data_IF_717685767944
#
_entry.id   IF_717685767944
#
_cell.length_a   1.000
_cell.length_b   1.000
_cell.length_c   1.000
_cell.angle_alpha   90.00
_cell.angle_beta   90.00
_cell.angle_gamma   90.00
#
_symmetry.space_group_name_H-M   'P 1'
#
loop_
_entity.id
_entity.type
_entity.pdbx_description
1 polymer ?
#
# COMPACT_ATOMS: atom_id res chain seq x y z
N UNK A 1 -11.73 22.01 -3.42
CA UNK A 1 -12.95 21.17 -3.35
C UNK A 1 -12.87 19.73 -2.89
N UNK A 2 -12.71 18.70 -2.46
CA UNK A 2 -12.14 17.42 -1.93
C UNK A 2 -12.32 16.93 -3.44
N UNK A 3 -11.28 15.80 -3.19
CA UNK A 3 -10.76 15.52 -4.14
C UNK A 3 -12.08 13.82 -4.70
N UNK A 4 -12.36 13.79 -5.58
CA UNK A 4 -12.85 13.04 -6.54
C UNK A 4 -12.40 11.76 -7.62
N UNK A 5 -13.31 10.67 -7.48
CA UNK A 5 -12.78 9.69 -8.59
C UNK A 5 -12.94 10.28 -9.86
N UNK A 6 -12.64 9.73 -10.49
CA UNK A 6 -12.65 9.54 -12.48
C UNK A 6 -14.16 10.20 -12.65
N UNK A 7 -15.19 9.75 -11.80
CA UNK A 7 -16.30 9.49 -12.35
C UNK A 7 -16.92 10.81 -10.86
N UNK A 8 -16.39 11.68 -10.87
CA UNK A 8 -16.82 12.90 -9.87
C UNK A 8 -17.49 12.52 -8.49
N UNK A 9 -17.11 11.09 -8.39
CA UNK A 9 -17.40 10.50 -6.54
C UNK A 9 -16.65 10.81 -5.61
N UNK A 10 -16.96 11.20 -4.53
CA UNK A 10 -16.38 10.93 -3.17
C UNK A 10 -15.98 9.78 -2.49
N UNK A 11 -15.12 9.88 -1.47
CA UNK A 11 -14.68 8.84 -1.33
C UNK A 11 -15.92 7.37 -0.62
N UNK A 12 -16.95 7.60 0.01
CA UNK A 12 -18.36 7.00 0.60
C UNK A 12 -18.89 6.84 -0.56
N UNK A 13 -19.26 7.81 -1.73
CA UNK A 13 -20.26 7.12 -2.91
C UNK A 13 -19.13 6.22 -4.21
N UNK A 14 -17.58 6.41 -4.01
CA UNK A 14 -17.15 5.14 -4.40
C UNK A 14 -17.02 3.72 -3.86
N UNK A 15 -16.95 4.43 -2.25
CA UNK A 15 -16.87 2.35 -1.50
C UNK A 15 -18.77 2.02 -1.94
N UNK A 16 -19.48 3.03 -1.72
CA UNK A 16 -20.96 2.22 -1.49
C UNK A 16 -20.77 1.28 -3.58
N UNK A 17 -20.53 2.33 -4.22
CA UNK A 17 -20.47 2.03 -5.35
C UNK A 17 -19.58 0.90 -5.54
N UNK A 18 -18.34 0.18 -4.67
CA UNK A 18 -17.59 -1.24 -4.90
C UNK A 18 -18.07 -1.83 -3.80
N UNK A 19 -18.90 -1.84 -3.03
CA UNK A 19 -19.49 -2.86 -2.02
C UNK A 19 -20.81 -3.21 -1.99
N UNK A 20 -21.42 -2.66 -3.44
CA UNK A 20 -22.71 -3.24 -3.74
C UNK A 20 -24.26 -2.13 -2.61
N UNK A 21 -23.34 -1.08 -2.46
CA UNK A 21 -24.85 -0.26 -1.82
C UNK A 21 -24.62 -0.10 0.09
N UNK A 22 -23.83 -0.48 0.76
CA UNK A 22 -23.98 -0.54 1.93
C UNK A 22 -23.00 -0.48 2.78
N UNK A 23 -22.26 0.83 2.83
CA UNK A 23 -21.01 1.08 3.12
C UNK A 23 -21.75 2.31 4.80
N UNK A 24 -21.63 2.25 5.67
CA UNK A 24 -21.94 2.76 6.84
C UNK A 24 -21.01 4.28 6.58
N UNK A 25 -21.20 5.24 7.05
CA UNK A 25 -20.34 6.56 7.50
C UNK A 25 -19.74 6.31 8.29
N UNK A 26 -19.90 5.56 9.59
CA UNK A 26 -19.32 4.71 10.84
C UNK A 26 -18.29 3.90 9.94
N UNK A 27 -18.24 2.91 9.62
CA UNK A 27 -17.34 1.98 8.92
C UNK A 27 -16.22 2.83 7.99
N UNK A 28 -16.11 4.26 7.76
CA UNK A 28 -15.74 4.75 6.97
C UNK A 28 -14.26 5.51 8.52
N UNK A 29 -14.92 6.66 9.14
CA UNK A 29 -14.78 7.00 9.86
C UNK A 29 -13.90 6.21 11.05
N UNK A 30 -14.75 4.85 11.54
CA UNK A 30 -13.80 4.20 12.28
C UNK A 30 -12.64 3.48 11.34
N UNK A 31 -12.40 3.21 10.01
CA UNK A 31 -11.37 2.93 9.55
C UNK A 31 -10.25 3.78 9.44
N UNK A 32 -11.14 5.16 9.45
CA UNK A 32 -9.85 6.45 9.37
C UNK A 32 -9.08 6.43 10.74
N UNK A 33 -9.70 5.72 12.19
CA UNK A 33 -9.29 5.91 13.26
C UNK A 33 -9.44 7.71 14.07
N UNK A 34 -10.91 8.33 13.32
CA UNK A 34 -11.12 9.03 13.97
C UNK A 34 -12.98 9.49 14.27
N UNK A 35 -13.17 10.45 15.01
CA UNK A 35 -14.37 11.02 15.70
C UNK A 35 -15.47 11.33 14.35
N UNK A 36 -16.24 11.06 14.48
CA UNK A 36 -17.46 11.55 13.64
C UNK A 36 -17.29 13.05 13.42
N UNK A 37 -16.66 14.07 14.20
CA UNK A 37 -17.06 15.67 13.82
C UNK A 37 -16.02 15.43 13.03
N UNK A 38 -14.95 15.08 13.62
CA UNK A 38 -13.43 15.15 12.61
C UNK A 38 -13.67 14.66 11.34
N UNK A 39 -14.07 13.64 10.80
CA UNK A 39 -14.71 13.00 9.02
C UNK A 39 -15.59 13.95 8.69
N UNK A 40 -16.87 14.29 9.23
CA UNK A 40 -17.38 15.49 8.71
C UNK A 40 -17.26 16.66 8.32
N UNK A 41 -15.79 16.88 9.18
CA UNK A 41 -15.11 18.05 8.50
C UNK A 41 -14.19 17.95 7.74
N UNK A 42 -13.52 16.93 7.72
CA UNK A 42 -12.85 16.67 6.62
C UNK A 42 -13.09 16.50 4.98
N UNK A 43 -14.23 15.57 5.01
CA UNK A 43 -14.37 15.31 3.84
C UNK A 43 -14.96 16.01 2.70
N UNK A 44 -14.97 18.04 3.53
CA UNK A 44 -15.11 19.29 2.92
C UNK A 44 -13.67 19.47 2.70
N UNK A 45 -12.87 19.44 2.92
CA UNK A 45 -10.88 19.98 3.17
C UNK A 45 -11.06 19.30 1.57
N UNK A 46 -10.20 20.05 0.72
CA UNK A 46 -9.87 20.05 -0.38
C UNK A 46 -8.54 18.97 -0.62
N UNK A 47 -7.85 18.11 0.02
CA UNK A 47 -6.79 17.23 0.05
C UNK A 47 -7.59 15.93 0.36
N UNK A 48 -8.96 15.88 1.21
CA UNK A 48 -9.44 14.61 1.26
C UNK A 48 -9.81 13.59 0.08
N UNK A 49 -9.31 12.47 -0.01
CA UNK A 49 -8.53 11.74 0.58
C UNK A 49 -7.52 11.75 0.33
N UNK A 50 -6.52 11.68 1.59
CA UNK A 50 -5.13 11.38 1.39
C UNK A 50 -4.39 10.20 1.30
N UNK A 51 -3.42 9.82 0.97
CA UNK A 51 -2.63 8.76 0.84
C UNK A 51 -3.04 7.56 2.10
N UNK A 52 -2.72 8.21 2.91
CA UNK A 52 -2.91 7.23 4.55
C UNK A 52 -4.48 7.08 4.68
N UNK A 53 -5.13 7.87 4.29
CA UNK A 53 -6.67 7.67 4.60
C UNK A 53 -7.02 6.20 3.71
N UNK A 54 -6.75 6.87 2.53
CA UNK A 54 -6.92 5.63 1.43
C UNK A 54 -6.38 4.18 2.11
N UNK A 55 -4.88 4.16 2.58
CA UNK A 55 -4.57 2.83 2.93
C UNK A 55 -5.51 2.35 3.74
N UNK A 56 -5.65 3.49 4.78
CA UNK A 56 -6.75 2.69 6.11
C UNK A 56 -7.95 2.37 5.57
N UNK A 57 -8.43 2.64 4.95
CA UNK A 57 -9.80 2.34 4.27
C UNK A 57 -9.37 1.19 3.36
N UNK A 58 -8.62 1.06 2.54
CA UNK A 58 -8.29 -0.11 1.77
C UNK A 58 -8.38 -1.18 3.01
N UNK A 59 -7.36 -1.13 3.69
CA UNK A 59 -7.06 -2.16 4.76
C UNK A 59 -8.42 -3.19 5.68
N UNK A 60 -9.36 -1.73 5.58
CA UNK A 60 -10.38 -1.68 6.22
C UNK A 60 -11.56 -2.43 5.51
N UNK A 61 -11.70 -2.47 4.20
CA UNK A 61 -12.54 -3.18 3.24
C UNK A 61 -12.06 -3.94 2.63
N UNK A 62 -10.79 -4.40 2.59
CA UNK A 62 -9.95 -5.75 1.43
C UNK A 62 -10.06 -4.73 0.51
N UNK A 63 -10.07 -3.70 -0.15
CA UNK A 63 -10.06 -3.01 -1.04
C UNK A 63 -8.19 -3.26 -1.58
N UNK A 64 -8.22 -2.90 -3.00
CA UNK A 64 -6.72 -2.68 -3.49
C UNK A 64 -6.17 -1.23 -3.14
N UNK A 65 -5.61 -0.66 -2.30
CA UNK A 65 -4.96 0.17 -2.19
C UNK A 65 -4.29 1.03 -3.65
N UNK A 66 -3.05 0.24 -4.44
CA UNK A 66 -3.05 0.70 -5.42
C UNK A 66 -4.47 1.31 -6.45
N UNK A 67 -4.84 0.63 -6.78
CA UNK A 67 -6.80 0.85 -7.52
C UNK A 67 -7.33 2.51 -7.09
N UNK A 68 -7.23 2.31 -5.26
CA UNK A 68 -7.93 3.35 -5.15
C UNK A 68 -6.79 4.98 -5.18
N UNK A 69 -5.68 4.79 -4.92
CA UNK A 69 -4.45 5.78 -5.47
C UNK A 69 -5.01 5.88 -6.43
N UNK A 70 -4.94 5.65 -7.82
CA UNK A 70 -5.04 5.85 -9.01
C UNK A 70 -6.57 7.05 -9.56
N UNK A 71 -7.67 5.84 -8.84
CA UNK A 71 -8.86 6.18 -8.39
C UNK A 71 -9.57 7.66 -8.09
N UNK A 72 -8.63 7.97 -7.31
CA UNK A 72 -8.06 9.50 -6.79
C UNK A 72 -7.37 10.09 -7.31
N UNK A 73 -6.36 9.93 -7.94
CA UNK A 73 -5.16 10.72 -9.03
C UNK A 73 -4.14 10.91 -8.09
N UNK A 74 -3.76 10.36 -6.93
CA UNK A 74 -2.30 10.16 -6.16
C UNK A 74 -1.52 9.57 -6.72
N UNK A 75 -1.99 8.57 -7.94
CA UNK A 75 -0.84 7.68 -8.41
C UNK A 75 -1.63 7.52 -10.03
N UNK A 76 -1.06 7.69 -10.76
CA UNK A 76 -1.46 7.33 -12.54
C UNK A 76 -1.19 5.27 -12.69
N UNK A 77 -2.03 4.82 -13.62
CA UNK A 77 -1.67 3.91 -13.81
C UNK A 77 -0.16 3.29 -14.53
N UNK A 78 0.58 4.46 -15.00
CA UNK A 78 2.00 3.96 -15.78
C UNK A 78 3.16 4.12 -14.36
N UNK A 79 2.69 5.10 -13.29
CA UNK A 79 3.25 4.58 -11.98
C UNK A 79 3.24 3.16 -11.61
N UNK A 80 2.18 3.06 -11.39
CA UNK A 80 1.98 1.81 -11.02
C UNK A 80 2.65 0.59 -11.84
N UNK A 81 2.24 0.76 -13.20
CA UNK A 81 2.98 -0.27 -13.97
C UNK A 81 5.22 0.05 -13.64
N UNK A 82 5.48 1.10 -13.84
CA UNK A 82 6.83 1.35 -13.61
C UNK A 82 6.94 0.82 -12.28
N UNK A 83 6.64 0.80 -11.36
CA UNK A 83 6.92 0.48 -10.07
C UNK A 83 6.87 -1.24 -9.99
N UNK A 84 6.01 -1.93 -10.47
CA UNK A 84 6.01 -3.71 -10.69
C UNK A 84 7.10 -3.61 -11.50
N UNK A 85 7.27 -3.16 -12.81
CA UNK A 85 8.39 -3.70 -13.79
C UNK A 85 9.87 -3.85 -12.81
N UNK A 86 10.12 -2.38 -12.06
CA UNK A 86 11.30 -2.20 -11.33
C UNK A 86 11.29 -2.98 -9.73
N UNK A 87 10.14 -3.08 -9.16
CA UNK A 87 10.35 -4.23 -8.38
C UNK A 87 10.49 -5.85 -9.09
N UNK A 88 9.97 -6.02 -9.85
CA UNK A 88 10.01 -7.41 -10.46
C UNK A 88 11.69 -7.70 -10.37
N UNK A 89 12.43 -6.59 -11.04
CA UNK A 89 13.69 -6.99 -11.53
C UNK A 89 14.70 -6.72 -9.78
N UNK A 90 14.13 -6.05 -8.56
CA UNK A 90 14.81 -6.00 -7.68
C UNK A 90 14.56 -7.12 -6.95
N UNK A 91 13.42 -7.90 -6.89
CA UNK A 91 12.88 -9.34 -6.54
C UNK A 91 14.04 -10.19 -7.29
N UNK A 92 13.95 -10.49 -8.75
CA UNK A 92 14.93 -11.20 -9.38
C UNK A 92 16.31 -11.08 -9.24
N UNK A 93 16.47 -9.82 -8.58
CA UNK A 93 17.93 -9.85 -8.66
C UNK A 93 18.58 -9.92 -7.04
N UNK A 94 17.58 -9.90 -5.82
CA UNK A 94 17.44 -10.36 -4.62
C UNK A 94 17.50 -12.16 -4.68
N UNK A 95 16.57 -12.73 -5.41
CA UNK A 95 16.79 -14.53 -5.58
C UNK A 95 18.30 -14.86 -6.42
N UNK A 96 18.73 -14.11 -7.16
CA UNK A 96 19.72 -14.61 -7.67
C UNK A 96 20.77 -14.33 -6.87
N UNK A 97 21.08 -13.46 -5.64
CA UNK A 97 22.09 -13.75 -4.32
C UNK A 97 21.58 -13.74 -3.06
N UNK A 98 20.58 -15.03 -3.55
CA UNK A 98 20.79 -16.49 -2.08
C UNK A 98 21.83 -17.00 -2.48
N UNK A 99 23.35 -16.76 -2.70
CA UNK A 99 24.54 -17.95 -2.44
C UNK A 99 24.24 -18.45 -1.37
N UNK A 100 24.01 -19.80 -2.02
CA UNK A 100 24.12 -20.98 -0.89
C UNK A 100 25.25 -20.79 0.51
N UNK A 101 24.97 -20.72 1.69
CA UNK A 101 26.30 -20.69 2.68
C UNK A 101 26.92 -21.90 2.03
N UNK A 102 28.10 -22.10 1.84
CA UNK A 102 28.91 -22.96 1.94
C UNK A 102 28.88 -24.01 3.50
N UNK A 103 29.20 -24.93 3.35
CA UNK A 103 28.36 -25.95 4.33
C UNK A 103 29.96 -25.75 5.06
N UNK A 104 29.64 -25.75 6.45
CA UNK A 104 30.79 -25.67 7.35
C UNK A 104 31.79 -27.30 7.51
N UNK A 105 31.29 -27.99 7.05
CA UNK A 105 32.35 -29.56 6.54
C UNK A 105 32.91 -28.80 5.46
N UNK A 106 33.04 -27.82 4.47
CA UNK A 106 34.19 -27.81 3.98
C UNK A 106 35.22 -26.98 4.24
N UNK A 107 35.32 -25.78 5.23
CA UNK A 107 35.69 -25.29 5.99
C UNK A 107 37.68 -26.32 6.36
N UNK A 108 38.31 -26.27 5.11
CA UNK A 108 39.66 -27.22 6.08
C UNK A 108 40.44 -26.22 7.15
N UNK A 109 40.13 -26.93 7.90
CA UNK A 109 41.38 -26.39 9.29
C UNK A 109 42.80 -25.60 8.53
N UNK A 110 43.48 -24.28 8.70
CA UNK A 110 44.56 -23.74 8.21
C UNK A 110 45.61 -24.59 9.21
N UNK A 111 46.43 -25.52 8.55
CA UNK A 111 47.80 -26.11 8.32
C UNK A 111 49.14 -24.75 9.53
N UNK A 112 48.69 -23.85 9.39
CA UNK A 112 49.67 -22.46 9.92
C UNK A 112 49.56 -22.02 10.58
N UNK A 113 49.16 -22.63 11.69
CA UNK A 113 48.81 -22.23 13.44
C UNK A 113 50.19 -22.49 13.88
N UNK A 114 50.80 -21.73 13.79
CA UNK A 114 52.12 -21.89 15.28
C UNK A 114 51.40 -22.77 16.43
N UNK A 115 52.78 -23.36 16.91
CA UNK A 115 51.99 -24.33 18.29
C UNK A 115 52.38 -23.30 19.45
N UNK A 116 51.15 -23.74 20.84
CA UNK A 116 51.34 -23.11 21.95
C UNK A 116 52.65 -23.69 22.71
#
# INVERSE_FOLDING_TARGET
MPRTDENGRQLKALLDYLLDGDVDSKDIYDALGVSSSTYYRRIKEEFYPDAEELRRVADRFELSYPDLQVRFGLMSHQEVQSYFESAGGAVATAEARRVRPQKLSEMKPRLDAPPL
#
